data_IF_691510163943
#
_entry.id   IF_691510163943
#
_cell.length_a   1.000
_cell.length_b   1.000
_cell.length_c   1.000
_cell.angle_alpha   90.00
_cell.angle_beta   90.00
_cell.angle_gamma   90.00
#
_symmetry.space_group_name_H-M   'P 1'
#
loop_
_entity.id
_entity.type
_entity.pdbx_description
1 polymer ?
#
# COMPACT_ATOMS: atom_id res chain seq x y z
N UNK A 1 43.57 -34.10 12.63
CA UNK A 1 44.69 -33.53 11.30
C UNK A 1 43.89 -32.40 10.97
N UNK A 2 44.93 -32.04 11.01
CA UNK A 2 44.26 -30.31 10.52
C UNK A 2 44.95 -29.70 8.79
N UNK A 3 43.96 -29.68 7.83
CA UNK A 3 44.45 -28.85 7.04
C UNK A 3 43.18 -27.51 6.45
N UNK A 4 42.97 -26.35 6.84
CA UNK A 4 43.68 -25.29 6.52
C UNK A 4 43.46 -24.96 4.97
N UNK A 5 42.41 -24.51 4.31
CA UNK A 5 42.52 -23.53 3.08
C UNK A 5 42.73 -22.11 3.20
N UNK A 6 43.69 -21.06 2.36
CA UNK A 6 44.15 -20.21 2.48
C UNK A 6 43.02 -19.24 2.00
N UNK A 7 42.74 -18.19 2.27
CA UNK A 7 41.94 -17.02 1.73
C UNK A 7 42.85 -16.11 1.39
N UNK A 8 43.12 -15.97 0.19
CA UNK A 8 44.78 -14.72 -0.23
C UNK A 8 44.46 -13.54 0.19
N UNK A 9 44.65 -12.81 0.77
CA UNK A 9 44.03 -11.10 0.58
C UNK A 9 45.52 -10.46 0.06
N UNK A 10 44.64 -9.91 -0.98
CA UNK A 10 45.74 -8.98 -1.90
C UNK A 10 45.89 -7.85 -1.59
N UNK A 11 46.49 -7.35 -0.73
CA UNK A 11 46.99 -5.83 -0.73
C UNK A 11 47.48 -4.72 -1.94
N UNK A 12 46.35 -4.29 -2.21
CA UNK A 12 47.40 -3.14 -3.14
C UNK A 12 47.86 -1.81 -2.79
N UNK A 13 48.97 -2.12 -3.07
CA UNK A 13 50.16 -0.77 -2.60
C UNK A 13 49.96 0.44 -3.39
N UNK A 14 49.79 1.45 -2.97
CA UNK A 14 49.76 2.66 -3.23
C UNK A 14 51.42 3.19 -3.63
N UNK A 15 51.48 3.28 -4.74
CA UNK A 15 53.14 4.63 -5.02
C UNK A 15 52.94 5.41 -4.46
N UNK A 16 52.96 6.53 -3.75
CA UNK A 16 53.39 7.99 -3.74
C UNK A 16 54.50 8.51 -4.43
N UNK A 17 54.97 9.28 -5.77
CA UNK A 17 55.44 9.83 -6.22
C UNK A 17 55.62 11.09 -6.20
N UNK A 18 56.75 11.62 -5.88
CA UNK A 18 56.80 12.92 -5.94
C UNK A 18 56.50 14.47 -6.66
N UNK A 19 56.09 15.58 -5.93
CA UNK A 19 56.55 16.55 -6.85
C UNK A 19 57.94 16.75 -7.75
N UNK A 20 58.15 17.25 -8.74
CA UNK A 20 59.25 18.25 -9.05
C UNK A 20 59.10 18.59 -10.70
N UNK A 21 58.93 20.03 -11.32
CA UNK A 21 59.21 20.71 -12.29
C UNK A 21 58.23 22.30 -12.70
N UNK A 22 58.46 23.25 -11.30
CA UNK A 22 59.21 24.44 -11.79
C UNK A 22 58.22 25.49 -13.25
N UNK A 23 58.37 26.42 -12.89
CA UNK A 23 57.95 27.90 -13.27
C UNK A 23 58.36 27.90 -14.72
N UNK A 24 57.51 28.43 -15.15
CA UNK A 24 57.30 30.12 -15.90
C UNK A 24 56.16 30.28 -16.91
N UNK A 25 55.48 31.31 -16.41
CA UNK A 25 55.83 32.95 -16.36
C UNK A 25 54.17 33.07 -15.74
N UNK A 26 54.40 34.11 -14.54
CA UNK A 26 53.03 34.87 -14.34
C UNK A 26 52.52 36.14 -15.63
N UNK A 27 51.38 35.82 -15.50
CA UNK A 27 51.15 37.06 -15.99
C UNK A 27 49.56 37.66 -15.29
N UNK A 28 49.88 38.75 -14.96
CA UNK A 28 49.27 40.23 -14.73
C UNK A 28 48.37 40.51 -13.41
N UNK A 29 48.75 40.68 -12.17
CA UNK A 29 47.50 41.48 -11.15
C UNK A 29 46.76 42.30 -12.32
N UNK A 30 45.20 41.79 -12.05
CA UNK A 30 44.43 42.40 -12.59
C UNK A 30 42.96 41.78 -12.79
N UNK A 31 42.47 41.24 -12.17
CA UNK A 31 40.81 40.96 -11.48
C UNK A 31 40.33 41.66 -10.62
N UNK A 32 39.83 41.97 -10.85
CA UNK A 32 38.61 43.02 -10.14
C UNK A 32 37.71 42.05 -8.38
N UNK A 33 37.87 42.29 -7.11
CA UNK A 33 37.22 41.55 -6.06
C UNK A 33 35.97 41.56 -6.41
N UNK A 34 35.47 41.80 -7.88
CA UNK A 34 33.95 42.09 -7.58
C UNK A 34 33.80 41.32 -8.85
N UNK A 35 32.57 40.38 -9.29
CA UNK A 35 32.26 39.77 -9.80
C UNK A 35 32.32 40.59 -11.30
N UNK A 36 32.77 40.29 -12.31
CA UNK A 36 32.55 40.56 -13.72
C UNK A 36 31.29 40.66 -13.79
N UNK A 37 30.63 42.14 -14.19
CA UNK A 37 29.39 41.97 -15.03
C UNK A 37 29.28 41.13 -16.32
N UNK A 38 28.35 40.09 -16.09
CA UNK A 38 28.36 39.24 -17.38
C UNK A 38 27.98 37.10 -16.89
N UNK A 39 27.59 37.55 -15.69
CA UNK A 39 27.06 36.40 -14.90
C UNK A 39 25.47 36.62 -14.96
N UNK A 40 24.68 35.68 -16.07
CA UNK A 40 23.39 35.38 -15.78
C UNK A 40 22.39 35.71 -14.39
N UNK A 41 22.66 36.64 -13.99
CA UNK A 41 21.58 36.33 -12.24
C UNK A 41 20.27 36.68 -12.77
N UNK A 42 19.84 35.96 -14.28
CA UNK A 42 18.52 35.63 -14.45
C UNK A 42 17.65 34.61 -13.55
N UNK A 43 16.50 35.18 -13.05
CA UNK A 43 16.25 33.81 -12.36
C UNK A 43 15.36 32.80 -13.09
N UNK A 44 16.26 31.37 -12.40
CA UNK A 44 16.09 30.14 -12.16
C UNK A 44 14.34 29.30 -11.66
N UNK A 45 13.43 29.47 -12.33
CA UNK A 45 12.80 28.48 -11.37
C UNK A 45 12.84 27.21 -11.37
N UNK A 46 12.14 26.95 -10.47
CA UNK A 46 12.01 24.83 -9.72
C UNK A 46 11.16 24.76 -9.13
N UNK A 47 10.69 23.06 -8.65
CA UNK A 47 9.88 22.44 -7.98
C UNK A 47 10.55 22.35 -6.92
N UNK A 48 10.69 23.14 -5.81
CA UNK A 48 10.98 22.72 -4.08
C UNK A 48 10.18 21.60 -4.15
N UNK A 49 11.01 19.87 -3.56
CA UNK A 49 10.52 18.83 -3.44
C UNK A 49 11.34 18.64 -2.33
N UNK A 50 12.33 19.62 -1.49
CA UNK A 50 12.71 19.17 -0.27
C UNK A 50 12.14 18.63 0.40
N UNK A 51 10.75 18.38 1.54
CA UNK A 51 9.86 17.51 1.49
C UNK A 51 9.83 16.24 1.40
N UNK A 52 9.94 15.79 0.39
CA UNK A 52 9.59 14.51 -0.59
C UNK A 52 10.78 13.74 -0.34
N UNK A 53 11.06 12.30 0.09
CA UNK A 53 12.43 11.38 0.16
C UNK A 53 10.96 9.99 -0.36
N UNK A 54 12.06 9.52 -1.42
CA UNK A 54 12.90 9.82 -2.45
C UNK A 54 12.43 11.38 -2.90
N UNK A 55 13.51 12.02 -3.30
CA UNK A 55 12.94 13.37 -4.09
C UNK A 55 12.58 13.22 -5.30
N UNK A 56 11.85 14.08 -5.88
CA UNK A 56 11.23 13.58 -6.83
C UNK A 56 9.94 12.81 -7.61
N UNK A 57 9.87 12.06 -6.14
CA UNK A 57 9.16 11.01 -6.12
C UNK A 57 8.39 10.54 -4.97
N UNK A 58 6.87 10.34 -5.56
CA UNK A 58 6.34 9.45 -4.36
C UNK A 58 5.41 8.02 -4.76
N UNK A 59 5.39 7.32 -3.72
CA UNK A 59 4.45 5.85 -4.22
C UNK A 59 3.09 6.36 -3.06
N UNK A 60 1.59 6.15 -3.84
CA UNK A 60 0.96 6.16 -2.94
C UNK A 60 0.15 4.42 -3.23
N UNK A 61 -0.67 3.92 -1.97
CA UNK A 61 -1.83 2.69 -2.41
C UNK A 61 -2.92 3.19 -2.07
N UNK A 62 -4.38 3.58 -3.19
CA UNK A 62 -5.10 3.89 -2.99
C UNK A 62 -6.19 2.70 -2.71
N UNK A 63 -7.60 2.68 -2.28
CA UNK A 63 -8.26 1.16 -2.05
C UNK A 63 -9.73 1.51 -2.84
N UNK A 64 -9.74 0.39 -3.36
CA UNK A 64 -10.99 0.07 -3.66
C UNK A 64 -11.79 -0.80 -2.98
N UNK A 65 -13.53 -0.69 -2.28
CA UNK A 65 -13.94 -1.31 -1.70
C UNK A 65 -14.30 -2.17 -2.49
N UNK A 66 -14.09 -3.84 -2.38
CA UNK A 66 -14.88 -5.10 -3.54
C UNK A 66 -15.12 -4.39 -5.07
N UNK A 67 -15.78 -4.80 -5.48
CA UNK A 67 -16.57 -4.15 -7.01
C UNK A 67 -17.30 -3.12 -7.25
N UNK A 68 -17.74 -2.30 -6.01
CA UNK A 68 -18.01 -1.17 -6.27
C UNK A 68 -17.19 0.14 -6.93
N UNK A 69 -17.71 1.38 -7.35
CA UNK A 69 -16.88 2.40 -7.77
C UNK A 69 -16.43 3.22 -7.06
N UNK A 70 -16.53 2.77 -5.93
CA UNK A 70 -16.10 3.43 -4.34
C UNK A 70 -14.28 3.46 -4.52
N UNK A 71 -13.39 4.63 -4.52
CA UNK A 71 -12.23 4.70 -4.30
C UNK A 71 -12.09 5.12 -2.63
N UNK A 72 -10.97 4.63 -1.79
CA UNK A 72 -10.81 5.24 -0.60
C UNK A 72 -9.51 5.63 -1.29
N UNK A 73 -9.32 7.35 -0.95
CA UNK A 73 -8.39 8.12 -1.54
C UNK A 73 -7.43 8.30 0.16
N UNK A 74 -6.51 8.19 -0.06
CA UNK A 74 -5.52 8.18 1.05
C UNK A 74 -5.69 10.35 1.17
N UNK A 75 -5.85 10.54 1.90
CA UNK A 75 -5.56 12.13 2.55
C UNK A 75 -4.59 12.99 1.71
N UNK A 76 -3.62 12.26 1.31
CA UNK A 76 -2.29 12.35 0.52
C UNK A 76 -2.34 13.79 -0.23
N UNK A 77 -1.83 14.77 -0.26
CA UNK A 77 -1.77 16.18 -1.18
C UNK A 77 -0.61 16.15 -1.36
N UNK A 78 -0.01 16.53 -2.49
CA UNK A 78 1.04 16.84 -2.59
C UNK A 78 1.32 18.36 -2.69
N UNK A 79 1.70 18.66 -2.58
CA UNK A 79 2.12 20.36 -2.24
C UNK A 79 3.41 20.71 -2.55
N UNK A 80 3.18 21.57 -3.53
CA UNK A 80 4.80 22.12 -4.46
C UNK A 80 4.70 23.23 -4.33
N UNK A 81 5.88 24.11 -3.91
CA UNK A 81 6.34 25.50 -4.10
C UNK A 81 7.35 25.38 -5.12
N UNK A 82 6.98 26.84 -6.03
CA UNK A 82 7.64 27.15 -7.02
C UNK A 82 9.21 27.70 -6.29
N UNK A 83 10.19 27.59 -6.47
CA UNK A 83 11.62 28.17 -6.35
C UNK A 83 11.97 29.18 -6.81
N UNK A 84 12.98 30.39 -6.71
CA UNK A 84 13.46 30.78 -8.13
C UNK A 84 14.78 31.03 -7.54
N UNK A 85 16.27 31.00 -8.36
CA UNK A 85 17.79 31.02 -7.88
C UNK A 85 17.96 32.78 -7.65
N UNK A 86 16.93 33.10 -7.80
CA UNK A 86 17.16 35.09 -7.91
C UNK A 86 15.57 35.39 -7.68
N UNK A 87 15.77 36.84 -7.38
CA UNK A 87 14.64 37.07 -7.38
C UNK A 87 14.07 37.98 -8.73
N UNK A 88 13.26 38.02 -8.98
CA UNK A 88 12.27 38.36 -9.92
C UNK A 88 11.63 39.93 -9.51
N UNK A 89 12.26 41.09 -10.66
CA UNK A 89 11.54 42.14 -10.86
C UNK A 89 10.26 42.73 -11.37
N UNK A 90 9.70 41.62 -11.55
CA UNK A 90 8.11 41.31 -11.33
C UNK A 90 7.59 40.04 -10.77
N UNK A 91 6.18 40.42 -10.69
CA UNK A 91 5.54 38.67 -10.16
C UNK A 91 5.46 38.14 -11.43
N UNK A 92 5.40 36.78 -10.84
CA UNK A 92 6.13 35.58 -11.65
C UNK A 92 4.66 34.73 -12.03
N UNK A 93 3.79 34.13 -12.36
CA UNK A 93 2.77 32.86 -12.46
C UNK A 93 3.74 31.95 -13.12
N UNK A 94 2.83 30.81 -12.25
CA UNK A 94 3.27 29.27 -12.48
C UNK A 94 2.20 28.56 -12.64
N UNK A 95 1.50 27.90 -13.89
CA UNK A 95 0.98 26.27 -13.96
C UNK A 95 1.87 24.97 -13.13
N UNK A 96 1.11 24.84 -13.16
CA UNK A 96 1.24 22.95 -12.54
C UNK A 96 0.44 22.22 -14.24
N UNK A 97 0.87 21.60 -14.40
CA UNK A 97 0.45 20.54 -15.91
C UNK A 97 0.60 18.82 -15.75
N UNK A 98 -0.09 18.22 -16.13
CA UNK A 98 0.39 17.02 -16.36
C UNK A 98 1.05 16.74 -17.94
N UNK A 99 2.17 16.60 -17.57
CA UNK A 99 3.23 16.20 -18.70
C UNK A 99 4.07 14.64 -18.77
N UNK A 100 3.07 13.17 -18.97
CA UNK A 100 3.85 12.16 -19.05
C UNK A 100 4.71 11.97 -19.90
N UNK A 101 5.56 13.37 -21.13
CA UNK A 101 6.80 12.81 -21.80
C UNK A 101 7.95 13.23 -20.82
N UNK A 102 7.83 13.69 -19.97
CA UNK A 102 8.69 13.32 -19.13
C UNK A 102 8.74 12.40 -17.36
N UNK A 103 7.82 11.45 -17.69
CA UNK A 103 8.25 9.94 -16.89
C UNK A 103 9.60 9.86 -17.56
N UNK A 104 10.40 9.09 -16.51
CA UNK A 104 12.00 9.03 -16.78
C UNK A 104 11.36 7.48 -17.70
N UNK A 105 12.32 7.06 -18.95
CA UNK A 105 12.09 5.85 -19.50
C UNK A 105 12.35 4.13 -18.70
N UNK A 106 13.03 4.72 -17.55
CA UNK A 106 13.55 3.57 -16.68
C UNK A 106 12.46 3.15 -15.67
N UNK A 107 11.49 4.35 -15.61
CA UNK A 107 10.02 3.88 -14.62
C UNK A 107 8.75 3.86 -15.56
N UNK A 108 9.00 4.40 -16.72
CA UNK A 108 7.68 4.20 -17.80
C UNK A 108 7.25 2.34 -18.09
N UNK A 109 8.29 1.81 -17.82
CA UNK A 109 8.78 0.59 -18.47
C UNK A 109 7.74 -0.46 -17.06
N UNK A 110 6.27 -0.50 -17.34
CA UNK A 110 5.88 -1.62 -16.29
C UNK A 110 4.44 -0.80 -15.84
N UNK A 111 4.73 0.64 -16.10
CA UNK A 111 3.21 1.67 -15.78
C UNK A 111 2.35 2.02 -16.62
N UNK A 112 1.40 2.52 -15.99
CA UNK A 112 0.07 3.08 -17.24
C UNK A 112 0.33 4.78 -16.89
N UNK A 113 0.80 4.98 -17.42
CA UNK A 113 0.60 6.65 -17.67
C UNK A 113 -1.20 7.20 -17.36
N UNK A 114 -1.05 7.68 -16.18
CA UNK A 114 -2.73 8.48 -16.05
C UNK A 114 -2.78 9.94 -16.34
N UNK A 115 -3.57 10.36 -16.97
CA UNK A 115 -4.31 11.77 -17.56
C UNK A 115 -4.53 12.86 -16.07
N UNK A 116 -4.75 13.74 -16.53
CA UNK A 116 -5.10 15.23 -15.39
C UNK A 116 -6.44 14.39 -14.65
N UNK A 117 -7.31 14.04 -15.43
CA UNK A 117 -8.68 13.33 -14.86
C UNK A 117 -8.66 13.03 -13.53
N UNK A 118 -7.57 12.12 -13.24
CA UNK A 118 -7.15 11.17 -12.13
C UNK A 118 -6.75 11.95 -11.03
N UNK A 119 -6.55 13.43 -10.88
CA UNK A 119 -6.52 14.46 -10.01
C UNK A 119 -7.22 15.40 -10.39
N UNK A 120 -7.58 15.68 -8.88
CA UNK A 120 -7.89 16.93 -8.56
C UNK A 120 -6.75 18.30 -7.81
N UNK A 121 -6.55 19.45 -9.27
CA UNK A 121 -5.89 20.22 -9.44
C UNK A 121 -6.27 21.69 -7.88
N UNK A 122 -6.23 21.12 -6.86
CA UNK A 122 -6.90 21.98 -5.90
C UNK A 122 -6.06 23.57 -5.91
N UNK A 123 -5.26 23.97 -5.66
CA UNK A 123 -4.20 24.67 -6.69
C UNK A 123 -3.63 24.50 -7.78
N UNK A 124 -3.94 24.66 -8.85
CA UNK A 124 -3.07 24.84 -9.85
C UNK A 124 -2.21 25.75 -10.52
N UNK A 125 -2.63 27.35 -9.93
CA UNK A 125 -1.79 28.62 -10.45
C UNK A 125 -1.07 28.87 -8.80
N UNK A 126 -0.05 29.41 -8.75
CA UNK A 126 0.77 30.16 -7.95
C UNK A 126 1.04 31.26 -8.61
N UNK A 127 1.64 32.29 -7.77
CA UNK A 127 2.78 33.43 -8.02
C UNK A 127 3.90 33.45 -7.03
N UNK A 128 4.99 33.48 -7.67
CA UNK A 128 5.95 34.09 -6.98
C UNK A 128 5.84 36.15 -7.41
N UNK A 129 5.72 36.44 -6.04
CA UNK A 129 6.17 38.31 -5.72
C UNK A 129 7.40 38.63 -6.22
N UNK A 130 7.35 39.46 -6.94
CA UNK A 130 8.04 40.20 -7.19
C UNK A 130 9.18 41.14 -5.97
N UNK A 131 10.70 40.29 -5.77
CA UNK A 131 11.59 40.50 -4.71
C UNK A 131 11.87 39.31 -3.86
N UNK A 132 10.77 38.57 -4.24
CA UNK A 132 10.97 37.28 -3.29
C UNK A 132 11.57 35.58 -4.19
N UNK A 133 12.15 34.63 -3.65
CA UNK A 133 12.17 33.52 -4.07
C UNK A 133 11.12 32.46 -4.22
N UNK A 134 10.36 32.64 -3.52
CA UNK A 134 9.54 31.51 -3.73
C UNK A 134 7.60 31.67 -3.55
N UNK A 135 7.18 30.84 -4.49
CA UNK A 135 5.69 31.26 -4.42
C UNK A 135 4.76 31.37 -2.88
N UNK A 136 3.82 32.22 -3.07
CA UNK A 136 3.53 32.57 -1.95
C UNK A 136 1.97 31.12 -0.97
N UNK A 137 1.86 30.85 -2.01
CA UNK A 137 0.63 29.57 -1.96
C UNK A 137 1.79 28.18 -2.80
N UNK A 138 1.79 26.91 -2.29
CA UNK A 138 2.02 25.89 -3.17
C UNK A 138 1.07 25.33 -3.93
N UNK A 139 1.01 24.31 -4.90
CA UNK A 139 -0.01 24.40 -5.41
C UNK A 139 -0.21 22.89 -4.30
N UNK A 140 -1.66 22.46 -5.19
CA UNK A 140 -2.46 21.21 -4.40
C UNK A 140 -2.83 20.65 -5.25
N UNK A 141 -2.34 19.10 -5.26
CA UNK A 141 -2.63 17.99 -6.10
C UNK A 141 -3.19 16.82 -4.88
N UNK A 142 -4.16 16.85 -5.16
CA UNK A 142 -4.93 15.49 -4.07
C UNK A 142 -5.48 14.15 -5.49
N UNK A 143 -5.43 13.03 -5.43
CA UNK A 143 -6.23 12.18 -6.04
C UNK A 143 -7.46 12.39 -6.33
N UNK A 144 -8.25 12.31 -7.75
CA UNK A 144 -9.83 12.51 -7.60
C UNK A 144 -10.66 10.84 -7.80
N UNK A 145 -10.93 10.51 -6.53
CA UNK A 145 -11.49 9.60 -6.08
C UNK A 145 -13.09 8.75 -7.24
N UNK A 146 -13.51 10.08 -8.09
CA UNK A 146 -14.35 9.54 -8.98
C UNK A 146 -13.34 9.68 -10.29
N UNK A 147 -12.14 9.28 -10.33
CA UNK A 147 -11.76 8.83 -12.05
C UNK A 147 -11.95 7.35 -11.95
N UNK A 148 -12.38 7.58 -13.36
CA UNK A 148 -12.24 6.16 -14.16
C UNK A 148 -11.29 5.71 -14.45
N UNK A 149 -10.41 6.48 -14.80
CA UNK A 149 -9.07 5.60 -14.80
C UNK A 149 -8.21 4.71 -13.96
N UNK A 150 -8.18 5.58 -12.20
CA UNK A 150 -7.98 5.06 -11.29
C UNK A 150 -8.98 3.58 -11.02
N UNK A 151 -9.92 3.74 -10.84
CA UNK A 151 -10.93 2.67 -11.08
C UNK A 151 -10.29 1.70 -12.08
N UNK A 152 -10.45 1.60 -13.11
CA UNK A 152 -10.11 1.02 -14.20
C UNK A 152 -8.52 0.23 -13.79
N UNK A 153 -7.51 0.62 -13.25
CA UNK A 153 -6.42 -0.05 -12.93
C UNK A 153 -6.59 -1.50 -12.28
N UNK A 154 -5.98 -2.01 -12.32
CA UNK A 154 -5.65 -3.48 -11.58
C UNK A 154 -4.78 -3.60 -10.49
N UNK A 155 -5.20 -4.71 -9.36
CA UNK A 155 -4.35 -4.34 -8.13
C UNK A 155 -2.82 -5.46 -8.74
N UNK A 156 -2.32 -5.54 -9.67
CA UNK A 156 -1.49 -6.08 -10.30
C UNK A 156 -0.49 -5.06 -11.18
N UNK A 157 -1.67 -4.20 -11.59
CA UNK A 157 -0.26 -2.86 -12.47
C UNK A 157 -0.27 -1.57 -11.16
N UNK A 158 0.94 -0.83 -11.57
CA UNK A 158 0.84 -0.12 -11.14
C UNK A 158 0.81 1.32 -12.11
N UNK A 159 0.25 2.11 -11.92
CA UNK A 159 -0.28 3.38 -12.77
C UNK A 159 0.92 4.36 -11.88
N UNK A 160 1.29 5.48 -13.23
CA UNK A 160 2.31 6.33 -12.99
C UNK A 160 1.56 8.38 -13.20
N UNK A 161 2.64 9.40 -13.23
CA UNK A 161 2.02 10.55 -13.92
C UNK A 161 3.04 11.24 -13.59
N UNK A 162 3.75 12.07 -14.15
CA UNK A 162 4.66 13.01 -14.10
C UNK A 162 3.98 14.72 -14.21
N UNK A 163 4.31 15.64 -13.16
CA UNK A 163 3.78 17.12 -12.95
C UNK A 163 4.80 18.07 -13.35
N UNK A 164 4.37 18.60 -14.05
CA UNK A 164 5.44 20.19 -14.39
C UNK A 164 5.10 21.01 -14.40
N UNK A 165 5.80 22.21 -14.11
CA UNK A 165 5.96 23.48 -13.89
C UNK A 165 6.18 24.28 -15.43
N UNK A 166 5.11 24.96 -15.76
CA UNK A 166 5.42 26.27 -17.17
C UNK A 166 4.78 27.24 -16.33
N UNK A 167 5.59 28.21 -17.10
CA UNK A 167 4.90 30.15 -16.75
C UNK A 167 4.99 30.66 -18.27
N UNK A 168 3.46 31.37 -18.31
CA UNK A 168 3.79 32.41 -19.41
C UNK A 168 4.62 33.92 -19.03
N UNK A 169 5.11 33.88 -18.43
CA UNK A 169 6.08 35.05 -17.73
C UNK A 169 7.78 35.09 -18.37
N UNK A 170 7.86 34.15 -19.53
CA UNK A 170 9.26 34.13 -19.85
C UNK A 170 10.42 33.78 -19.01
N UNK A 171 10.20 33.28 -17.99
CA UNK A 171 10.86 32.60 -17.27
C UNK A 171 11.66 31.55 -17.10
N UNK A 172 13.04 31.12 -16.83
CA UNK A 172 13.84 29.98 -17.76
C UNK A 172 13.10 29.12 -16.36
N UNK A 173 12.64 27.85 -17.01
CA UNK A 173 12.88 26.58 -15.91
C UNK A 173 13.88 25.75 -16.00
N UNK A 174 13.99 25.38 -14.62
CA UNK A 174 15.07 24.25 -14.26
C UNK A 174 15.06 22.77 -15.56
N UNK A 175 16.14 22.53 -15.85
CA UNK A 175 16.10 21.34 -16.57
C UNK A 175 16.18 20.35 -15.84
N UNK A 176 16.14 20.09 -14.41
CA UNK A 176 16.78 19.36 -13.39
C UNK A 176 15.87 18.84 -12.72
N UNK A 177 14.83 19.75 -12.06
CA UNK A 177 14.59 19.89 -10.67
C UNK A 177 12.77 20.60 -11.64
N UNK A 178 12.62 20.41 -12.44
CA UNK A 178 10.65 20.87 -12.95
C UNK A 178 9.93 19.93 -13.21
N UNK A 179 10.25 18.42 -12.88
CA UNK A 179 9.25 17.34 -12.77
C UNK A 179 9.33 16.48 -11.79
N UNK A 180 7.92 16.15 -11.28
CA UNK A 180 7.94 15.36 -10.06
C UNK A 180 6.86 13.97 -10.30
N UNK A 181 7.55 12.91 -9.91
CA UNK A 181 6.27 11.68 -10.27
C UNK A 181 5.86 11.23 -9.65
N UNK A 182 4.55 10.80 -9.47
CA UNK A 182 3.49 9.95 -8.23
C UNK A 182 3.46 8.65 -9.16
N UNK A 183 3.86 7.70 -8.69
CA UNK A 183 3.22 6.14 -8.79
C UNK A 183 2.65 5.97 -7.90
N UNK A 184 1.49 5.43 -8.15
CA UNK A 184 -0.22 4.86 -7.99
C UNK A 184 -0.41 3.23 -7.69
N UNK A 185 -0.45 2.67 -6.44
CA UNK A 185 -1.23 1.67 -6.58
C UNK A 185 -2.85 1.24 -6.40
N UNK A 186 -3.09 0.35 -6.73
CA UNK A 186 -4.32 -0.31 -6.16
C UNK A 186 -4.48 -1.48 -5.59
N UNK A 187 -5.21 -1.40 -4.45
CA UNK A 187 -5.52 -2.27 -3.41
C UNK A 187 -7.07 -2.61 -3.65
N UNK A 188 -7.65 -4.07 -3.51
CA UNK A 188 -8.94 -3.99 -3.40
C UNK A 188 -9.19 -4.58 -2.09
N UNK A 189 -9.95 -3.88 -1.58
CA UNK A 189 -10.28 -4.45 0.04
C UNK A 189 -11.63 -4.85 -0.02
N UNK A 190 -12.16 -6.51 -0.17
CA UNK A 190 -13.36 -7.11 0.35
C UNK A 190 -13.86 -7.15 1.56
N UNK A 191 -13.34 -6.71 2.77
CA UNK A 191 -13.83 -6.71 3.46
C UNK A 191 -14.67 -5.57 4.12
N UNK A 192 -15.99 -5.32 4.30
CA UNK A 192 -16.53 -4.44 5.18
C UNK A 192 -16.56 -3.78 6.83
N UNK A 193 -15.63 -2.80 7.39
CA UNK A 193 -15.82 -3.64 8.70
C UNK A 193 -16.82 -2.56 9.19
N UNK A 194 -17.62 -2.07 8.70
CA UNK A 194 -18.92 -1.53 9.12
C UNK A 194 -19.72 -2.07 8.71
N UNK A 195 -20.13 -3.66 8.41
CA UNK A 195 -20.91 -4.60 7.77
C UNK A 195 -21.83 -4.98 9.05
N UNK A 196 -23.05 -5.20 9.06
CA UNK A 196 -23.78 -5.94 9.64
C UNK A 196 -24.36 -7.39 9.06
N UNK A 197 -24.92 -8.16 10.17
CA UNK A 197 -25.46 -9.31 8.82
C UNK A 197 -26.86 -9.74 9.50
N UNK A 198 -27.69 -8.47 9.99
CA UNK A 198 -29.15 -8.45 10.82
C UNK A 198 -30.10 -8.83 9.70
N UNK A 199 -29.60 -8.88 8.47
CA UNK A 199 -30.77 -9.16 7.07
C UNK A 199 -30.11 -10.08 6.16
N UNK A 200 -29.00 -10.67 6.68
CA UNK A 200 -28.51 -11.68 5.44
C UNK A 200 -29.25 -13.50 6.03
N UNK A 201 -28.96 -14.08 5.51
CA UNK A 201 -29.32 -15.54 5.61
C UNK A 201 -28.30 -16.74 5.77
N UNK A 202 -28.27 -17.29 7.19
CA UNK A 202 -27.72 -18.12 7.43
C UNK A 202 -27.33 -19.47 6.57
N UNK A 203 -26.16 -19.16 5.37
CA UNK A 203 -26.05 -20.70 4.90
C UNK A 203 -26.01 -21.67 6.23
N UNK A 204 -27.04 -23.18 5.64
CA UNK A 204 -26.77 -24.07 5.92
C UNK A 204 -25.79 -25.08 7.01
N UNK A 205 -25.62 -25.28 8.15
CA UNK A 205 -24.16 -25.48 8.54
C UNK A 205 -24.14 -27.16 7.93
N UNK A 206 -25.25 -27.91 7.22
CA UNK A 206 -25.29 -29.25 6.62
C UNK A 206 -24.37 -28.96 5.35
N UNK A 207 -24.45 -27.60 4.73
CA UNK A 207 -23.78 -27.50 3.42
C UNK A 207 -22.46 -27.33 3.43
N UNK A 208 -22.01 -27.01 4.31
CA UNK A 208 -20.06 -26.69 4.40
C UNK A 208 -19.10 -27.83 5.70
N UNK A 209 -18.28 -28.09 5.44
CA UNK A 209 -17.49 -29.12 6.42
C UNK A 209 -16.40 -27.40 6.66
N UNK A 210 -15.89 -27.88 7.94
CA UNK A 210 -14.63 -26.42 8.63
C UNK A 210 -13.77 -28.08 8.99
N UNK A 211 -12.38 -27.39 8.62
CA UNK A 211 -10.88 -28.32 8.52
C UNK A 211 -10.06 -27.42 9.43
N UNK A 212 -9.18 -28.13 10.59
CA UNK A 212 -8.17 -27.89 10.93
C UNK A 212 -6.99 -28.33 11.18
N UNK A 213 -5.80 -27.36 10.44
CA UNK A 213 -4.45 -28.39 10.19
C UNK A 213 -4.20 -29.08 11.05
N UNK A 214 -4.16 -29.32 12.79
CA UNK A 214 -3.23 -29.98 13.40
C UNK A 214 -4.05 -30.84 14.42
N UNK A 215 -3.71 -32.48 14.30
CA UNK A 215 -4.11 -33.11 15.45
C UNK A 215 -5.51 -33.41 15.58
N UNK A 216 -6.34 -34.11 15.02
CA UNK A 216 -7.60 -34.86 15.16
C UNK A 216 -8.40 -34.72 14.73
N UNK A 217 -9.10 -35.18 13.74
CA UNK A 217 -10.15 -35.47 12.81
C UNK A 217 -10.69 -34.21 12.17
N UNK A 218 -11.77 -34.49 11.04
CA UNK A 218 -12.34 -34.25 10.70
C UNK A 218 -12.96 -33.07 11.39
N UNK A 219 -13.47 -31.95 10.81
CA UNK A 219 -14.20 -31.10 11.76
C UNK A 219 -16.05 -31.53 11.95
N UNK A 220 -16.68 -31.73 13.42
CA UNK A 220 -18.22 -32.25 13.24
C UNK A 220 -18.86 -31.08 14.22
N UNK A 221 -17.97 -30.18 14.80
CA UNK A 221 -18.51 -29.27 16.04
C UNK A 221 -18.27 -27.62 15.74
N UNK A 222 -17.21 -26.98 14.69
CA UNK A 222 -17.19 -25.85 14.15
C UNK A 222 -18.17 -25.43 13.03
N UNK A 223 -19.33 -26.12 12.85
CA UNK A 223 -20.42 -25.77 11.88
C UNK A 223 -21.17 -27.07 12.00
N UNK A 224 -21.68 -27.16 13.53
CA UNK A 224 -22.89 -27.70 14.13
C UNK A 224 -24.36 -27.33 14.16
N UNK A 225 -23.47 -25.63 14.46
CA UNK A 225 -24.37 -24.69 14.70
C UNK A 225 -24.88 -24.24 16.56
N UNK A 226 -23.85 -25.19 17.13
CA UNK A 226 -24.30 -24.58 18.78
C UNK A 226 -23.11 -23.80 18.85
N UNK A 227 -23.31 -22.65 20.06
CA UNK A 227 -22.36 -21.74 20.48
C UNK A 227 -21.38 -22.59 21.72
N UNK A 228 -21.75 -23.30 22.34
CA UNK A 228 -21.18 -23.75 23.57
C UNK A 228 -21.04 -25.13 23.16
N UNK A 229 -19.60 -25.51 22.58
CA UNK A 229 -19.03 -26.71 22.48
C UNK A 229 -18.19 -26.50 23.78
N UNK A 230 -17.74 -27.04 24.40
CA UNK A 230 -16.90 -27.85 25.68
C UNK A 230 -15.58 -28.16 25.14
N UNK A 231 -16.01 -28.66 23.70
CA UNK A 231 -14.96 -28.80 23.00
C UNK A 231 -14.18 -27.86 22.26
N UNK A 232 -12.83 -27.34 23.06
CA UNK A 232 -12.69 -25.76 22.53
C UNK A 232 -11.28 -26.40 21.52
N UNK A 233 -11.74 -25.74 20.13
CA UNK A 233 -11.10 -26.39 18.68
C UNK A 233 -10.32 -25.36 18.67
N UNK A 234 -8.26 -25.78 18.86
CA UNK A 234 -7.50 -25.44 18.66
C UNK A 234 -7.29 -25.33 17.14
N UNK A 235 -7.66 -24.21 16.77
CA UNK A 235 -7.57 -23.86 14.96
C UNK A 235 -6.36 -23.66 14.20
N UNK A 236 -5.45 -23.05 14.65
CA UNK A 236 -4.23 -23.36 14.78
C UNK A 236 -2.95 -22.86 15.80
N UNK A 237 -1.83 -23.19 15.44
CA UNK A 237 -0.52 -22.60 16.47
C UNK A 237 -0.54 -21.52 15.10
N UNK A 238 -0.21 -19.94 14.99
CA UNK A 238 -0.29 -18.74 14.43
C UNK A 238 0.91 -18.97 13.31
N UNK A 239 0.89 -18.33 12.52
CA UNK A 239 1.61 -18.48 11.61
C UNK A 239 2.10 -19.94 10.39
N UNK A 240 1.66 -20.86 10.74
CA UNK A 240 1.91 -22.25 9.85
C UNK A 240 1.02 -22.76 9.46
N UNK A 241 -0.81 -22.86 9.83
CA UNK A 241 -1.94 -23.54 9.41
C UNK A 241 -2.38 -22.64 9.01
N UNK A 242 -3.83 -22.85 7.76
CA UNK A 242 -4.91 -22.62 7.40
C UNK A 242 -6.13 -23.26 8.45
N UNK A 243 -7.21 -22.79 8.60
CA UNK A 243 -8.74 -23.32 9.20
C UNK A 243 -8.81 -23.47 7.09
N UNK A 244 -9.62 -24.70 6.86
CA UNK A 244 -9.95 -24.68 5.49
C UNK A 244 -11.67 -24.91 5.75
N UNK A 245 -12.45 -24.07 5.00
CA UNK A 245 -13.80 -24.36 4.97
C UNK A 245 -14.15 -24.89 3.53
N UNK A 246 -15.04 -26.17 3.26
CA UNK A 246 -15.10 -26.71 2.25
C UNK A 246 -16.52 -26.23 1.93
N UNK A 247 -17.30 -25.83 1.21
CA UNK A 247 -19.07 -26.00 0.60
C UNK A 247 -18.90 -26.92 -0.57
N UNK A 248 -20.36 -27.47 -0.44
CA UNK A 248 -20.40 -28.85 -1.09
C UNK A 248 -20.76 -28.14 -2.66
N UNK A 249 -21.28 -27.13 -2.73
CA UNK A 249 -21.12 -26.18 -4.04
C UNK A 249 -20.49 -25.71 -3.98
N UNK A 250 -20.67 -24.15 -5.49
CA UNK A 250 -20.20 -22.80 -5.54
C UNK A 250 -21.62 -22.12 -4.52
N UNK A 251 -20.82 -21.46 -3.83
CA UNK A 251 -22.23 -19.89 -3.23
C UNK A 251 -21.31 -19.32 -3.07
N UNK A 252 -22.66 -18.12 -3.13
CA UNK A 252 -21.91 -16.74 -2.65
C UNK A 252 -22.35 -16.28 -1.34
N UNK A 253 -21.26 -16.01 -0.74
CA UNK A 253 -21.27 -15.71 1.19
C UNK A 253 -20.78 -14.04 0.47
N UNK A 254 -21.61 -13.50 1.69
CA UNK A 254 -21.94 -12.20 2.21
C UNK A 254 -21.26 -11.80 3.34
N UNK A 255 -20.96 -13.04 4.28
CA UNK A 255 -20.16 -12.68 5.84
C UNK A 255 -19.77 -14.18 6.31
N UNK A 256 -18.69 -14.12 6.76
CA UNK A 256 -17.94 -14.94 8.14
C UNK A 256 -18.19 -14.59 9.57
N UNK A 257 -18.93 -15.26 9.98
CA UNK A 257 -19.13 -15.02 11.42
C UNK A 257 -18.34 -16.04 12.59
N UNK A 258 -17.27 -15.73 13.31
CA UNK A 258 -16.15 -16.15 14.43
C UNK A 258 -16.95 -16.12 15.95
N UNK A 259 -17.32 -17.32 16.48
CA UNK A 259 -17.85 -17.36 17.70
C UNK A 259 -16.21 -17.68 18.54
N UNK A 260 -16.30 -16.89 19.25
CA UNK A 260 -14.77 -17.18 20.44
C UNK A 260 -15.49 -18.08 21.44
N UNK A 261 -14.35 -18.77 21.99
CA UNK A 261 -14.94 -19.51 22.97
C UNK A 261 -15.09 -18.67 24.46
N UNK A 262 -15.77 -19.23 24.99
CA UNK A 262 -16.49 -18.92 26.87
C UNK A 262 -14.88 -19.18 28.11
N UNK A 263 -15.34 -19.71 28.95
CA UNK A 263 -14.90 -19.87 29.92
C UNK A 263 -14.64 -21.45 30.39
N UNK A 264 -13.54 -21.87 30.59
CA UNK A 264 -13.45 -23.46 30.79
C UNK A 264 -12.61 -23.75 32.23
N UNK A 265 -12.57 -24.05 33.26
CA UNK A 265 -11.88 -24.22 34.45
C UNK A 265 -11.71 -23.08 35.48
N UNK A 266 -12.37 -21.81 35.26
CA UNK A 266 -11.86 -20.52 35.38
C UNK A 266 -11.17 -19.11 34.91
N UNK A 267 -10.47 -20.43 33.55
CA UNK A 267 -9.75 -19.68 32.72
C UNK A 267 -10.77 -19.46 31.84
N UNK A 268 -10.29 -17.73 31.48
CA UNK A 268 -11.29 -17.07 30.43
C UNK A 268 -10.16 -17.29 28.99
N UNK A 269 -11.06 -18.27 27.97
CA UNK A 269 -10.55 -18.84 26.57
C UNK A 269 -10.56 -17.80 25.34
N UNK A 270 -11.43 -16.96 25.69
CA UNK A 270 -11.64 -15.69 24.57
C UNK A 270 -10.23 -14.77 24.31
N UNK A 271 -9.61 -15.33 25.11
CA UNK A 271 -7.99 -14.39 25.44
C UNK A 271 -6.90 -15.04 24.08
N UNK A 272 -7.73 -16.36 23.46
CA UNK A 272 -6.90 -17.08 22.54
C UNK A 272 -7.68 -16.70 21.09
N UNK A 273 -8.75 -15.89 21.05
CA UNK A 273 -9.33 -15.27 20.18
C UNK A 273 -8.39 -14.63 18.78
N UNK A 274 -8.76 -14.90 17.57
CA UNK A 274 -7.61 -13.89 16.36
C UNK A 274 -8.27 -12.56 16.58
N UNK A 275 -6.94 -11.94 16.92
CA UNK A 275 -7.04 -10.80 16.11
C UNK A 275 -7.21 -9.80 14.64
N UNK A 276 -6.30 -10.75 13.80
CA UNK A 276 -5.98 -10.81 12.83
C UNK A 276 -5.92 -12.10 12.31
N UNK A 277 -6.80 -11.74 10.91
CA UNK A 277 -6.60 -12.93 10.12
C UNK A 277 -6.72 -12.44 8.43
N UNK A 278 -6.03 -13.24 7.90
CA UNK A 278 -6.13 -12.78 6.49
C UNK A 278 -6.91 -14.61 5.52
N UNK A 279 -7.82 -13.87 4.72
CA UNK A 279 -8.76 -14.93 4.03
C UNK A 279 -8.89 -14.82 2.49
N UNK A 280 -8.73 -16.18 2.03
CA UNK A 280 -8.57 -16.63 0.87
C UNK A 280 -9.69 -17.29 0.05
N UNK A 281 -10.03 -17.41 -1.09
CA UNK A 281 -11.04 -17.60 -1.61
C UNK A 281 -10.76 -18.41 -2.84
N UNK A 282 -11.15 -19.45 -2.80
CA UNK A 282 -11.17 -20.00 -4.42
C UNK A 282 -12.52 -20.99 -5.22
N UNK A 283 -12.46 -20.76 -6.13
CA UNK A 283 -13.61 -21.47 -7.29
C UNK A 283 -13.22 -22.84 -7.62
N UNK A 284 -12.46 -23.36 -7.42
CA UNK A 284 -11.87 -24.39 -7.52
C UNK A 284 -12.98 -25.75 -7.15
N UNK A 285 -13.22 -26.52 -8.38
CA UNK A 285 -13.90 -27.78 -8.41
C UNK A 285 -13.56 -29.06 -7.98
N UNK A 286 -11.96 -29.16 -7.18
CA UNK A 286 -11.16 -30.21 -6.38
C UNK A 286 -11.71 -30.00 -5.08
N UNK A 287 -11.36 -31.66 -4.51
CA UNK A 287 -11.73 -31.47 -3.22
C UNK A 287 -10.83 -30.59 -2.30
N UNK A 288 -11.05 -30.17 -1.14
CA UNK A 288 -10.23 -29.60 -0.17
C UNK A 288 -8.54 -30.00 -0.03
N UNK A 289 -8.52 -30.99 -0.02
CA UNK A 289 -7.11 -32.03 -0.21
C UNK A 289 -6.24 -31.94 -1.47
N UNK A 290 -6.98 -31.21 -2.56
CA UNK A 290 -6.44 -31.42 -4.22
C UNK A 290 -6.47 -30.17 -3.90
N UNK A 291 -7.24 -28.63 -3.57
CA UNK A 291 -6.86 -27.61 -4.60
C UNK A 291 -5.57 -26.93 -3.61
N UNK A 292 -4.47 -26.05 -4.68
CA UNK A 292 -3.48 -25.90 -4.06
C UNK A 292 -3.48 -24.10 -4.24
N UNK A 293 -2.44 -23.96 -3.17
CA UNK A 293 -2.70 -22.69 -2.74
C UNK A 293 -2.75 -20.95 -3.73
N UNK A 294 -2.06 -21.67 -5.09
CA UNK A 294 -2.07 -20.93 -6.18
C UNK A 294 -3.49 -21.07 -6.75
N UNK A 295 -4.45 -21.92 -6.47
CA UNK A 295 -5.94 -22.05 -7.50
C UNK A 295 -6.68 -20.60 -6.12
N UNK A 296 -6.09 -19.99 -4.83
CA UNK A 296 -6.57 -19.06 -4.00
C UNK A 296 -6.53 -17.71 -4.67
N UNK A 297 -7.64 -16.58 -4.38
CA UNK A 297 -7.51 -15.30 -4.58
C UNK A 297 -7.44 -14.75 -3.02
N UNK A 298 -6.89 -13.58 -2.74
CA UNK A 298 -6.98 -13.37 -1.72
C UNK A 298 -8.09 -12.15 -1.51
N UNK A 299 -8.88 -12.87 -0.11
CA UNK A 299 -9.97 -11.76 -0.49
C UNK A 299 -10.00 -10.61 0.70
N UNK A 300 -9.19 -10.99 1.56
CA UNK A 300 -8.71 -9.59 2.11
C UNK A 300 -8.17 -10.31 3.71
N UNK A 301 -7.44 -9.00 4.46
CA UNK A 301 -7.45 -8.70 6.02
C UNK A 301 -8.44 -8.17 6.43
N UNK A 302 -9.16 -8.95 7.77
CA UNK A 302 -10.00 -8.50 8.70
C UNK A 302 -9.43 -8.42 10.23
N UNK A 303 -9.48 -7.06 11.16
CA UNK A 303 -8.76 -7.05 12.22
C UNK A 303 -10.12 -7.10 13.56
N UNK A 304 -10.24 -7.65 14.19
CA UNK A 304 -10.97 -8.14 15.52
C UNK A 304 -10.79 -6.41 16.42
N UNK A 305 -11.80 -5.56 16.89
CA UNK A 305 -11.07 -4.31 17.30
C UNK A 305 -11.39 -4.53 18.70
N UNK A 306 -11.58 -5.41 19.25
CA UNK A 306 -11.80 -5.63 20.30
C UNK A 306 -11.90 -7.16 20.99
N UNK A 307 -11.16 -7.48 22.31
CA UNK A 307 -10.99 -8.93 22.47
C UNK A 307 -12.68 -9.12 23.18
N UNK A 308 -13.05 -10.35 22.27
CA UNK A 308 -14.61 -10.28 22.75
C UNK A 308 -14.36 -11.01 24.63
N UNK A 309 -15.36 -10.95 25.20
CA UNK A 309 -15.87 -11.25 26.67
C UNK A 309 -16.01 -13.07 26.48
N UNK A 310 -16.91 -13.62 25.24
CA UNK A 310 -17.47 -14.87 25.48
C UNK A 310 -18.47 -15.21 24.45
N UNK A 311 -18.59 -16.26 24.57
CA UNK A 311 -19.18 -16.55 23.15
C UNK A 311 -20.58 -15.74 23.03
N UNK A 312 -21.14 -14.75 23.33
CA UNK A 312 -22.15 -13.88 22.74
C UNK A 312 -21.52 -12.94 22.32
N UNK A 313 -20.27 -12.52 22.25
CA UNK A 313 -19.55 -11.33 21.13
C UNK A 313 -18.97 -12.02 20.28
N UNK A 314 -19.33 -12.29 19.46
CA UNK A 314 -19.63 -13.03 18.03
C UNK A 314 -18.54 -11.62 17.21
N UNK A 315 -17.92 -12.48 16.26
CA UNK A 315 -17.07 -11.55 15.55
C UNK A 315 -17.97 -12.01 14.13
N UNK A 316 -18.16 -10.81 13.97
CA UNK A 316 -18.77 -10.80 11.73
C UNK A 316 -17.48 -10.42 11.12
N UNK A 317 -17.54 -11.17 10.02
CA UNK A 317 -16.79 -10.17 9.19
C UNK A 317 -17.37 -10.91 8.00
N UNK A 318 -17.64 -8.94 7.28
CA UNK A 318 -18.65 -8.96 6.17
C UNK A 318 -17.97 -8.34 4.80
N UNK A 319 -18.43 -9.03 3.75
CA UNK A 319 -17.87 -8.37 2.52
C UNK A 319 -18.47 -7.34 1.72
N UNK A 320 -17.65 -6.23 0.80
CA UNK A 320 -17.88 -5.63 0.10
C UNK A 320 -18.71 -6.56 -0.96
N UNK A 321 -20.31 -6.71 -1.25
CA UNK A 321 -20.24 -7.61 -1.79
C UNK A 321 -20.30 -9.01 -2.16
N UNK A 322 -21.10 -9.85 -2.83
CA UNK A 322 -21.08 -11.45 -2.20
C UNK A 322 -19.90 -12.20 -2.99
N UNK A 323 -19.23 -12.90 -2.77
CA UNK A 323 -17.42 -13.67 -2.62
C UNK A 323 -18.28 -15.18 -3.33
N UNK A 324 -18.31 -15.62 -4.62
CA UNK A 324 -18.20 -16.91 -5.08
C UNK A 324 -17.71 -17.18 -4.82
N UNK A 325 -17.27 -18.33 -3.90
CA UNK A 325 -16.61 -19.31 -3.18
C UNK A 325 -16.76 -20.69 -3.42
N UNK A 326 -15.84 -21.73 -3.07
CA UNK A 326 -16.37 -23.68 -2.82
C UNK A 326 -15.01 -23.42 -1.91
N UNK A 327 -14.11 -22.73 -1.72
CA UNK A 327 -13.35 -23.28 -0.73
C UNK A 327 -13.04 -21.87 -0.13
N UNK A 328 -12.79 -21.97 1.56
CA UNK A 328 -12.42 -20.22 1.89
C UNK A 328 -11.08 -20.72 3.22
N UNK A 329 -10.35 -20.95 3.01
CA UNK A 329 -8.46 -20.33 3.30
C UNK A 329 -8.89 -19.46 4.79
N UNK A 330 -8.86 -19.72 5.94
CA UNK A 330 -8.53 -18.80 7.17
C UNK A 330 -7.28 -19.05 7.32
N UNK A 331 -6.30 -17.67 7.57
CA UNK A 331 -5.33 -17.55 8.29
C UNK A 331 -5.26 -17.12 9.07
N UNK A 332 -4.75 -17.59 10.34
CA UNK A 332 -4.90 -16.27 11.54
C UNK A 332 -3.17 -15.92 11.83
N UNK A 333 -3.08 -14.65 11.57
CA UNK A 333 -2.31 -13.89 11.34
C UNK A 333 -1.58 -13.38 12.61
N UNK A 334 -2.71 -12.83 13.92
CA UNK A 334 -2.38 -12.88 15.25
C UNK A 334 -3.81 -13.13 16.03
N UNK A 335 -3.27 -13.15 17.12
CA UNK A 335 -3.97 -13.45 18.77
C UNK A 335 -4.17 -12.44 19.83
N UNK A 336 -5.08 -11.83 20.71
CA UNK A 336 -4.73 -11.09 21.92
C UNK A 336 -4.15 -11.56 22.85
N UNK A 337 -3.72 -12.74 22.85
CA UNK A 337 -2.50 -13.29 24.11
C UNK A 337 -1.76 -14.21 24.19
N UNK A 338 -1.75 -15.29 23.05
CA UNK A 338 -0.87 -16.26 22.71
C UNK A 338 -0.55 -17.19 20.94
N UNK A 339 -0.07 -17.54 21.08
CA UNK A 339 0.35 -18.23 19.99
C UNK A 339 -0.68 -19.59 19.38
N UNK A 340 -1.59 -19.21 20.01
CA UNK A 340 -2.83 -20.53 19.53
C UNK A 340 -3.79 -19.77 19.28
N UNK A 341 -5.03 -19.87 18.87
CA UNK A 341 -6.26 -19.60 18.18
C UNK A 341 -7.00 -20.53 18.33
N UNK A 342 -8.06 -20.45 19.41
CA UNK A 342 -9.59 -21.40 19.51
C UNK A 342 -10.91 -20.81 19.46
N UNK A 343 -11.65 -21.38 19.05
CA UNK A 343 -12.80 -21.01 18.78
C UNK A 343 -13.88 -21.87 18.74
N UNK A 344 -14.95 -21.49 18.64
CA UNK A 344 -15.99 -22.23 19.42
C UNK A 344 -17.22 -22.95 18.28
N UNK A 345 -17.42 -21.74 17.38
CA UNK A 345 -18.20 -22.12 15.92
C UNK A 345 -18.55 -21.04 14.54
N UNK A 346 -18.01 -21.84 13.34
CA UNK A 346 -17.73 -20.96 12.11
C UNK A 346 -19.18 -20.64 11.88
N UNK A 347 -19.81 -20.17 11.31
CA UNK A 347 -21.00 -19.54 10.53
C UNK A 347 -21.12 -18.63 9.17
N UNK A 348 -21.48 -19.39 8.47
CA UNK A 348 -21.69 -18.23 6.57
C UNK A 348 -22.95 -17.70 6.49
N UNK A 349 -23.02 -16.51 6.07
CA UNK A 349 -24.17 -16.10 5.54
C UNK A 349 -24.02 -16.04 4.05
N UNK A 350 -25.48 -15.44 3.45
CA UNK A 350 -25.05 -14.99 1.85
C UNK A 350 -26.49 -13.86 2.02
#
# INVERSE_FOLDING_TARGET
>A
MKIKNIIKSTFMAMPAFLLLASCQSEPEVGSTLYPTKGEDYSPVAYIDNRAYIPKNFKSTTYIQKGSSDELEIPGDTLCFNVQLTAAADKDLTFNIKVDNSKIPATTAEGHKPFDASSFKMETATVTVKKGTLQSQEPFKIALNGESKELLALTDSEAGITAFTIESPDGVKISDKYNTYSWELKKEVYWINPNGMIDNLAQIETSVYDVNCGGYGRIGLELSDGDNNTFANYRVSDISSQFMKIELKDLVDITAIQLTPCGRLWGDDLSRFFSKEIEILGSISAKSMNDVKAEEFSRLGFATCQNKPGGPEDKWNIVFYGSQRVRHIWIHFVSSFSEDQILLNEVRLFK
#
